data_IF_370380850416
#
_entry.id   IF_370380850416
#
_cell.length_a   1.000
_cell.length_b   1.000
_cell.length_c   1.000
_cell.angle_alpha   90.00
_cell.angle_beta   90.00
_cell.angle_gamma   90.00
#
_symmetry.space_group_name_H-M   'P 1'
#
loop_
_entity.id
_entity.type
_entity.pdbx_description
1 polymer ?
#
# COMPACT_ATOMS: atom_id res chain seq x y z
N UNK A 1 -4.64 -17.84 -2.44
CA UNK A 1 -3.45 -18.61 -1.92
C UNK A 1 -2.46 -17.00 -2.29
N UNK A 2 -1.63 -17.20 -0.63
CA UNK A 2 -1.05 -16.19 -0.30
C UNK A 2 0.38 -16.18 -0.79
N UNK A 3 1.61 -15.11 -0.66
CA UNK A 3 2.88 -15.35 -1.45
C UNK A 3 3.64 -16.13 -0.89
N UNK A 4 4.45 -17.03 -1.35
CA UNK A 4 5.68 -17.94 -0.63
C UNK A 4 6.60 -16.51 -0.09
N UNK A 5 6.94 -17.05 1.07
CA UNK A 5 8.01 -15.88 1.88
C UNK A 5 9.47 -15.96 0.40
N UNK A 6 10.11 -17.07 -0.05
CA UNK A 6 11.14 -17.16 -1.27
C UNK A 6 10.87 -15.72 -2.24
N UNK A 7 9.06 -15.96 -2.44
CA UNK A 7 8.87 -14.73 -3.80
C UNK A 7 8.90 -13.45 -2.71
N UNK A 8 8.97 -13.65 -1.16
CA UNK A 8 8.39 -11.97 -0.75
C UNK A 8 10.39 -11.62 -1.06
N UNK A 9 11.19 -12.43 -0.43
CA UNK A 9 12.50 -12.22 -0.19
C UNK A 9 13.12 -12.02 -2.00
N UNK A 10 12.19 -12.22 -3.16
CA UNK A 10 13.09 -11.85 -4.24
C UNK A 10 12.43 -10.70 -4.48
N UNK A 11 11.50 -10.04 -4.72
CA UNK A 11 10.95 -9.01 -4.73
C UNK A 11 11.71 -7.43 -3.98
N UNK A 12 12.08 -8.34 -2.65
CA UNK A 12 12.37 -7.21 -1.94
C UNK A 12 13.84 -6.90 -2.27
N UNK A 13 14.68 -8.26 -3.12
CA UNK A 13 16.09 -7.92 -3.51
C UNK A 13 15.99 -7.40 -5.03
N UNK A 14 14.64 -7.63 -5.58
CA UNK A 14 14.66 -6.28 -6.88
C UNK A 14 14.17 -5.14 -6.16
N UNK A 15 13.71 -4.85 -5.78
CA UNK A 15 13.20 -3.77 -5.26
C UNK A 15 14.42 -2.78 -4.23
N UNK A 16 15.32 -3.81 -3.75
CA UNK A 16 16.26 -3.25 -2.91
C UNK A 16 15.62 -2.51 -1.87
N UNK A 17 14.33 -3.13 -1.07
CA UNK A 17 13.88 -2.46 -0.15
C UNK A 17 13.62 -3.92 0.68
N UNK A 18 13.18 -3.69 2.10
CA UNK A 18 13.03 -4.61 3.09
C UNK A 18 11.59 -3.89 3.15
N UNK A 19 10.46 -5.57 3.60
CA UNK A 19 9.13 -5.91 3.83
C UNK A 19 9.23 -5.55 5.59
N UNK A 20 8.57 -5.21 6.25
CA UNK A 20 8.09 -5.48 7.26
C UNK A 20 7.51 -6.72 7.89
N UNK A 21 7.80 -7.27 8.80
CA UNK A 21 6.78 -8.63 9.19
C UNK A 21 5.76 -8.22 9.18
N UNK A 22 5.15 -7.22 9.30
CA UNK A 22 3.23 -6.84 8.99
C UNK A 22 3.13 -7.42 7.37
N UNK A 23 3.94 -7.07 6.45
CA UNK A 23 3.58 -6.66 5.18
C UNK A 23 4.23 -8.08 4.70
N UNK A 24 5.06 -8.55 4.94
CA UNK A 24 5.47 -10.05 5.06
C UNK A 24 4.54 -10.72 5.12
N UNK A 25 3.52 -10.85 6.68
CA UNK A 25 2.70 -12.02 6.99
C UNK A 25 1.33 -11.61 6.19
N UNK A 26 0.98 -10.04 5.75
CA UNK A 26 -0.07 -10.31 4.63
C UNK A 26 -0.07 -10.71 3.80
N UNK A 27 1.27 -10.70 3.02
CA UNK A 27 1.51 -10.72 1.47
C UNK A 27 1.19 -12.99 2.03
N UNK A 28 1.96 -13.06 2.44
CA UNK A 28 2.11 -14.58 3.00
C UNK A 28 0.54 -15.46 2.94
N UNK A 29 -0.64 -14.92 3.47
CA UNK A 29 -1.88 -14.91 3.63
C UNK A 29 -2.88 -14.28 2.52
N UNK A 30 -2.80 -13.23 1.85
CA UNK A 30 -3.09 -12.58 0.83
C UNK A 30 -2.24 -11.98 -0.22
N UNK A 31 -1.99 -12.87 -1.20
CA UNK A 31 -1.64 -12.30 -2.49
C UNK A 31 -2.13 -11.54 -3.61
N UNK A 32 -3.49 -10.99 -2.89
CA UNK A 32 -4.10 -10.02 -3.82
C UNK A 32 -5.10 -9.75 -3.28
N UNK A 33 -5.44 -8.43 -2.91
CA UNK A 33 -6.87 -8.12 -2.54
C UNK A 33 -7.67 -6.93 -3.35
N UNK A 34 -8.92 -7.32 -3.52
CA UNK A 34 -9.18 -6.43 -4.73
C UNK A 34 -10.78 -6.09 -3.81
N UNK A 35 -11.36 -4.98 -3.71
CA UNK A 35 -12.48 -4.66 -2.95
C UNK A 35 -13.02 -3.97 -3.83
N UNK A 36 -14.03 -2.90 -4.03
CA UNK A 36 -14.56 -2.08 -4.38
C UNK A 36 -13.97 -0.18 -3.75
N UNK A 37 -13.08 0.03 -4.90
CA UNK A 37 -12.29 1.33 -4.34
C UNK A 37 -10.89 0.86 -3.83
N UNK A 38 -10.68 -0.65 -3.93
CA UNK A 38 -9.34 -0.81 -3.00
C UNK A 38 -8.87 -1.80 -3.66
N UNK A 39 -7.39 -1.85 -4.47
CA UNK A 39 -6.51 -2.83 -4.80
C UNK A 39 -5.65 -3.08 -4.17
N UNK A 40 -4.91 -4.13 -3.79
CA UNK A 40 -3.45 -4.27 -3.22
C UNK A 40 -3.15 -5.89 -3.66
N UNK A 41 -1.79 -5.85 -4.00
CA UNK A 41 -0.81 -6.69 -5.35
C UNK A 41 0.45 -6.88 -5.14
N UNK A 42 0.53 -8.03 -4.71
CA UNK A 42 2.00 -8.56 -4.27
C UNK A 42 3.09 -8.06 -5.61
N UNK A 43 2.08 -8.64 -6.84
CA UNK A 43 2.85 -8.52 -7.88
C UNK A 43 3.69 -7.14 -8.52
N UNK A 44 2.43 -6.22 -8.01
CA UNK A 44 2.42 -4.94 -8.56
C UNK A 44 3.11 -4.02 -7.61
N UNK A 45 3.66 -4.44 -6.94
CA UNK A 45 4.56 -3.87 -5.63
C UNK A 45 5.75 -3.25 -6.60
N UNK A 46 6.04 -1.82 -6.56
CA UNK A 46 6.93 -1.00 -7.21
C UNK A 46 7.52 -0.03 -6.33
N UNK A 47 8.80 0.39 -6.22
CA UNK A 47 9.27 1.60 -5.59
C UNK A 47 9.14 2.72 -6.31
N UNK A 48 8.86 3.91 -5.59
CA UNK A 48 8.61 4.89 -6.17
C UNK A 48 8.96 5.73 -5.62
N UNK A 49 9.84 7.16 -6.04
CA UNK A 49 10.74 8.13 -5.36
C UNK A 49 9.37 9.31 -5.67
N UNK A 50 8.41 9.86 -4.25
CA UNK A 50 7.99 10.96 -4.69
C UNK A 50 8.26 11.79 -3.52
N UNK A 51 8.47 13.34 -4.07
CA UNK A 51 9.17 14.89 -3.47
C UNK A 51 10.20 14.21 -2.74
N UNK A 52 11.26 13.60 -3.25
CA UNK A 52 12.67 12.88 -2.72
C UNK A 52 12.63 12.00 -1.79
N UNK A 53 10.95 10.97 -1.22
CA UNK A 53 11.05 10.07 0.00
C UNK A 53 10.80 8.79 -0.92
N UNK A 54 11.14 7.61 -0.30
CA UNK A 54 10.94 6.54 -1.20
C UNK A 54 9.90 6.06 -0.20
N UNK A 55 8.78 5.31 -1.56
CA UNK A 55 7.67 4.88 -1.21
C UNK A 55 7.53 3.10 -2.05
N UNK A 56 6.97 2.89 -1.39
CA UNK A 56 6.83 1.31 -1.98
C UNK A 56 5.02 1.35 -2.31
N UNK A 57 4.46 1.33 -3.72
CA UNK A 57 3.23 1.28 -4.56
C UNK A 57 2.92 -0.15 -3.53
N UNK A 58 1.83 -0.41 -3.36
CA UNK A 58 1.34 -1.44 -2.73
C UNK A 58 0.23 -1.88 -3.65
N UNK A 59 -0.16 -0.78 -4.46
CA UNK A 59 -1.57 -0.71 -5.23
C UNK A 59 -2.43 0.43 -5.32
N UNK A 60 -3.64 0.32 -5.44
CA UNK A 60 -4.76 1.44 -5.16
C UNK A 60 -5.42 1.23 -4.23
N UNK A 61 -6.02 2.44 -3.68
CA UNK A 61 -6.78 3.25 -2.66
C UNK A 61 -7.71 4.59 -3.22
N UNK A 62 -9.04 4.17 -3.90
CA UNK A 62 -9.84 5.55 -4.08
C UNK A 62 -10.36 6.20 -3.43
N UNK A 63 -9.63 6.45 -1.77
CA UNK A 63 -9.90 7.50 -0.77
C UNK A 63 -10.30 8.97 -1.47
N UNK A 64 -9.76 9.25 -2.10
CA UNK A 64 -9.80 10.96 -2.66
C UNK A 64 -10.23 11.11 -4.05
N UNK A 65 -9.71 10.08 -4.89
CA UNK A 65 -10.52 10.34 -6.20
C UNK A 65 -9.73 8.69 -7.11
N UNK A 66 -10.36 8.19 -8.14
CA UNK A 66 -10.39 7.27 -8.96
C UNK A 66 -8.79 7.50 -9.82
N UNK A 67 -8.10 6.09 -9.28
CA UNK A 67 -6.54 5.55 -9.66
C UNK A 67 -5.94 6.66 -8.21
N UNK A 68 -6.04 7.13 -7.30
CA UNK A 68 -5.15 6.95 -6.13
C UNK A 68 -4.51 5.83 -5.72
N UNK A 69 -3.23 6.04 -5.98
CA UNK A 69 -2.17 4.97 -5.62
C UNK A 69 -1.62 4.54 -4.00
N UNK A 70 -2.12 3.69 -3.34
CA UNK A 70 -1.66 3.21 -2.17
C UNK A 70 -0.12 3.28 -2.19
N UNK A 71 0.32 3.84 -1.19
CA UNK A 71 1.99 3.95 -0.71
C UNK A 71 2.21 3.79 0.67
N UNK A 72 3.13 2.85 0.60
CA UNK A 72 4.01 2.73 1.70
C UNK A 72 5.31 3.54 2.06
N UNK A 73 5.27 3.88 3.21
CA UNK A 73 7.18 4.53 3.10
C UNK A 73 7.73 3.90 3.48
N UNK A 74 8.78 3.06 3.29
CA UNK A 74 10.42 2.52 3.44
C UNK A 74 10.90 3.16 4.89
N UNK A 75 10.94 4.52 5.26
CA UNK A 75 11.87 5.01 6.18
C UNK A 75 11.00 5.13 7.59
N UNK A 76 9.37 5.27 7.44
CA UNK A 76 8.65 5.34 8.57
C UNK A 76 7.43 4.12 9.10
N UNK A 77 7.46 3.51 7.75
CA UNK A 77 6.31 2.72 7.98
C UNK A 77 4.77 3.12 7.89
N UNK A 78 4.52 4.39 7.41
CA UNK A 78 3.51 4.78 7.34
C UNK A 78 2.80 4.41 6.17
N UNK A 79 1.43 4.51 5.96
CA UNK A 79 0.71 4.80 4.91
C UNK A 79 0.18 5.89 4.55
N UNK A 80 -0.13 6.12 3.06
CA UNK A 80 -0.03 7.37 2.44
C UNK A 80 -0.34 7.09 1.02
N UNK A 81 -1.56 7.93 0.78
CA UNK A 81 -2.53 7.85 -0.70
C UNK A 81 -1.87 8.92 -1.58
N UNK A 82 -1.47 8.43 -2.60
CA UNK A 82 -1.15 9.64 -3.75
C UNK A 82 -2.27 10.09 -4.41
N UNK A 83 -2.79 11.39 -3.57
CA UNK A 83 -3.86 12.31 -4.49
C UNK A 83 -3.53 12.95 -5.37
N UNK A 84 -3.37 12.72 -6.97
CA UNK A 84 -3.04 13.01 -7.67
C UNK A 84 -3.35 13.88 -8.63
N UNK A 85 -4.91 13.73 -8.32
CA UNK A 85 -6.24 14.84 -8.46
C UNK A 85 -5.99 16.42 -7.76
N UNK A 86 -5.15 16.21 -6.67
CA UNK A 86 -4.85 17.35 -5.65
C UNK A 86 -3.85 18.30 -6.85
N UNK A 87 -4.04 19.53 -6.31
CA UNK A 87 -3.41 21.02 -6.93
C UNK A 87 -2.44 21.70 -5.97
N UNK A 88 -1.80 21.58 -5.63
CA UNK A 88 -0.54 19.92 -6.30
C UNK A 88 -0.61 19.19 -5.41
N UNK A 89 -0.25 17.47 -6.15
CA UNK A 89 -0.15 16.22 -6.12
C UNK A 89 0.45 16.04 -4.86
N UNK A 90 -0.31 15.22 -3.68
CA UNK A 90 0.74 15.53 -2.25
C UNK A 90 0.39 13.97 -1.64
N UNK A 91 1.10 13.37 -1.49
CA UNK A 91 1.29 12.06 -0.54
C UNK A 91 0.44 12.58 0.90
N UNK A 92 -0.65 12.07 1.22
CA UNK A 92 -1.47 12.29 2.33
C UNK A 92 -1.91 10.65 3.23
N UNK A 93 -0.76 11.12 4.66
CA UNK A 93 -0.78 9.97 5.25
C UNK A 93 -1.89 9.60 5.53
N UNK A 94 -2.45 8.39 5.47
CA UNK A 94 -3.85 8.11 6.12
C UNK A 94 -3.92 7.34 7.50
N UNK A 95 -2.56 6.23 8.17
CA UNK A 95 -1.81 5.43 8.85
C UNK A 95 -0.76 5.69 9.14
N UNK A 96 -0.69 4.98 10.48
CA UNK A 96 0.23 4.59 11.34
C UNK A 96 1.19 3.74 10.54
N UNK A 97 0.26 2.39 9.98
CA UNK A 97 1.29 1.69 10.12
C UNK A 97 0.06 0.63 8.79
N UNK A 98 0.73 -0.31 8.26
CA UNK A 98 -0.08 -1.43 7.40
C UNK A 98 -1.46 -2.35 7.78
N UNK A 99 -1.31 -2.54 9.22
CA UNK A 99 -2.21 -3.39 10.13
C UNK A 99 -3.47 -1.77 10.44
N UNK A 100 -2.95 -0.84 10.74
CA UNK A 100 -3.84 0.31 11.37
C UNK A 100 -4.70 0.68 9.95
N UNK A 101 -4.10 0.77 8.70
CA UNK A 101 -4.65 0.81 7.68
C UNK A 101 -5.91 0.07 7.53
N UNK A 102 -5.24 -1.78 7.41
CA UNK A 102 -6.40 -2.57 7.06
C UNK A 102 -7.33 -2.62 8.45
N UNK A 103 -6.97 -2.25 9.43
CA UNK A 103 -8.15 -2.57 10.83
C UNK A 103 -9.30 -1.33 10.84
N UNK A 104 -8.63 0.11 10.36
CA UNK A 104 -9.47 0.83 11.00
C UNK A 104 -9.50 2.07 9.60
N UNK A 105 -8.80 1.91 8.26
CA UNK A 105 -8.81 2.90 7.39
C UNK A 105 -10.00 2.17 6.36
N UNK A 106 -9.17 0.84 5.83
CA UNK A 106 -10.18 0.48 5.31
C UNK A 106 -11.50 -0.30 5.91
N UNK A 107 -11.72 -0.37 7.05
CA UNK A 107 -13.32 -1.05 7.79
C UNK A 107 -13.78 0.28 7.81
N UNK A 108 -13.35 1.72 7.88
CA UNK A 108 -14.36 2.86 8.23
C UNK A 108 -14.65 3.31 6.10
N UNK A 109 -13.57 2.80 5.42
CA UNK A 109 -14.14 2.91 3.84
C UNK A 109 -15.35 2.21 3.42
N UNK A 110 -14.91 1.22 3.56
CA UNK A 110 -16.06 -0.04 3.25
C UNK A 110 -17.36 -0.07 4.10
N UNK A 111 -17.48 0.76 5.61
CA UNK A 111 -18.61 0.14 5.82
C UNK A 111 -19.50 1.91 5.21
N UNK A 112 -18.70 3.35 5.00
CA UNK A 112 -19.11 3.79 4.14
C UNK A 112 -20.01 3.87 3.03
N UNK A 113 -19.85 2.75 2.73
CA UNK A 113 -20.70 2.28 1.32
C UNK A 113 -21.71 1.40 1.76
N UNK A 114 -22.30 1.19 3.12
CA UNK A 114 -23.66 0.49 3.48
C UNK A 114 -25.03 1.85 3.70
#
# INVERSE_FOLDING_TARGET
>A
MGVQPDMIKAKEKELSIQLTDELSIFFQNISKLILEGVEINFTELADETIQKKQYLTLGEFWLYGDGDQLLYNLENHHIYIFAHENQPPKAIKVANSFTDFIEKKLVTYLKEYE
#
